data_IF_628014446493
#
_entry.id   IF_628014446493
#
_cell.length_a   1.000
_cell.length_b   1.000
_cell.length_c   1.000
_cell.angle_alpha   90.00
_cell.angle_beta   90.00
_cell.angle_gamma   90.00
#
_symmetry.space_group_name_H-M   'P 1'
#
loop_
_entity.id
_entity.type
_entity.pdbx_description
1 polymer ?
#
# COMPACT_ATOMS: atom_id res chain seq x y z
N UNK A 1 22.91 -12.98 -8.15
CA UNK A 1 21.99 -12.91 -8.81
C UNK A 1 21.17 -11.76 -8.16
N UNK A 2 22.08 -10.52 -8.07
CA UNK A 2 21.76 -9.71 -7.02
C UNK A 2 20.76 -8.00 -8.00
N UNK A 3 20.48 -8.21 -9.18
CA UNK A 3 19.10 -7.52 -9.66
C UNK A 3 18.71 -7.67 -9.61
N UNK A 4 17.47 -9.18 -9.75
CA UNK A 4 16.26 -9.52 -8.60
C UNK A 4 15.51 -9.16 -7.53
N UNK A 5 16.40 -9.33 -6.76
CA UNK A 5 16.38 -8.91 -5.32
C UNK A 5 16.31 -7.35 -5.07
N UNK A 6 17.51 -6.31 -5.75
CA UNK A 6 17.20 -5.24 -5.82
C UNK A 6 15.65 -4.64 -6.37
N UNK A 7 15.30 -5.06 -7.69
CA UNK A 7 14.17 -4.93 -8.36
C UNK A 7 12.79 -5.24 -7.28
N UNK A 8 13.05 -5.92 -6.71
CA UNK A 8 11.51 -7.04 -5.89
C UNK A 8 11.91 -5.56 -4.78
N UNK A 9 12.92 -5.08 -4.19
CA UNK A 9 12.79 -4.26 -2.80
C UNK A 9 12.48 -2.93 -3.55
N UNK A 10 12.85 -2.78 -4.56
CA UNK A 10 12.19 -1.40 -5.17
C UNK A 10 10.67 -1.42 -5.77
N UNK A 11 10.06 -2.51 -6.16
CA UNK A 11 8.97 -2.70 -6.36
C UNK A 11 7.85 -2.74 -4.74
N UNK A 12 8.51 -3.07 -3.88
CA UNK A 12 8.47 -3.08 -2.86
C UNK A 12 7.87 -1.73 -1.94
N UNK A 13 8.88 -0.73 -2.13
CA UNK A 13 9.27 0.43 -2.04
C UNK A 13 8.01 1.08 -2.81
N UNK A 14 8.18 0.79 -4.21
CA UNK A 14 7.25 1.73 -4.89
C UNK A 14 4.93 1.23 -4.74
N UNK A 15 5.43 0.09 -4.07
CA UNK A 15 4.13 -0.30 -3.64
C UNK A 15 3.75 0.76 -2.31
N UNK A 16 4.82 0.68 -1.54
CA UNK A 16 4.12 1.24 -0.26
C UNK A 16 4.21 2.73 -0.76
N UNK A 17 4.95 3.62 -1.27
CA UNK A 17 4.56 5.27 -1.99
C UNK A 17 3.52 5.60 -2.43
N UNK A 18 2.70 4.28 -3.24
CA UNK A 18 2.05 4.30 -4.19
C UNK A 18 0.77 4.09 -3.12
N UNK A 19 0.90 3.63 -2.08
CA UNK A 19 0.19 3.42 -0.95
C UNK A 19 -0.34 4.55 -0.30
N UNK A 20 0.73 5.36 0.12
CA UNK A 20 0.58 6.13 0.58
C UNK A 20 0.34 7.71 -0.19
N UNK A 21 0.69 7.65 -0.90
CA UNK A 21 -0.18 9.02 -2.01
C UNK A 21 -1.36 8.50 -2.25
N UNK A 22 -2.14 7.64 -2.19
CA UNK A 22 -3.44 7.30 -2.59
C UNK A 22 -4.00 7.15 -1.24
N UNK A 23 -3.35 7.17 -0.07
CA UNK A 23 -4.16 7.65 1.44
C UNK A 23 -4.13 9.22 1.97
N UNK A 24 -3.12 9.92 1.14
CA UNK A 24 -3.11 11.23 1.41
C UNK A 24 -4.33 11.59 0.55
N UNK A 25 -4.61 11.36 -0.73
CA UNK A 25 -5.39 11.65 -1.55
C UNK A 25 -7.16 11.36 -0.86
N UNK A 26 -7.19 9.70 -0.05
CA UNK A 26 -8.54 9.97 0.28
C UNK A 26 -8.33 10.57 2.11
N UNK A 27 -7.73 11.21 2.24
CA UNK A 27 -7.82 12.09 3.83
C UNK A 27 -7.97 13.44 2.76
N UNK A 28 -7.56 13.89 1.79
CA UNK A 28 -7.70 15.10 1.24
C UNK A 28 -9.70 15.19 0.61
N UNK A 29 -9.98 13.69 0.34
CA UNK A 29 -11.22 13.78 -0.39
C UNK A 29 -12.32 13.78 1.24
N UNK A 30 -11.77 13.27 2.28
CA UNK A 30 -12.19 13.10 3.47
C UNK A 30 -12.53 15.15 4.08
N UNK A 31 -11.30 15.39 3.93
CA UNK A 31 -11.54 17.27 4.31
C UNK A 31 -12.24 17.69 4.02
N UNK A 32 -12.52 17.61 2.38
CA UNK A 32 -13.22 18.72 1.29
C UNK A 32 -15.05 18.36 1.63
N UNK A 33 -14.91 17.61 2.58
CA UNK A 33 -16.29 17.94 3.01
C UNK A 33 -17.21 17.61 2.50
N UNK A 34 -17.38 16.89 0.98
CA UNK A 34 -18.07 16.67 -0.03
C UNK A 34 -19.30 15.39 0.26
N UNK A 35 -18.79 14.31 1.14
CA UNK A 35 -19.12 13.26 1.72
C UNK A 35 -20.24 13.58 3.29
N UNK A 36 -20.62 13.22 3.55
CA UNK A 36 -21.16 14.02 4.71
C UNK A 36 -21.14 12.85 5.78
N UNK A 37 -20.82 12.87 7.30
CA UNK A 37 -20.49 11.44 8.10
C UNK A 37 -20.75 9.79 7.92
N UNK A 38 -21.72 9.16 7.92
CA UNK A 38 -21.36 7.38 7.77
C UNK A 38 -20.87 7.42 6.60
N UNK A 39 -21.18 8.07 5.10
CA UNK A 39 -20.60 7.85 4.37
C UNK A 39 -19.17 7.69 3.90
N UNK A 40 -18.36 8.41 4.38
CA UNK A 40 -17.06 9.12 4.57
C UNK A 40 -16.37 8.12 5.42
N UNK A 41 -16.95 7.77 6.37
CA UNK A 41 -16.32 6.42 7.40
C UNK A 41 -16.64 5.54 7.08
N UNK A 42 -17.45 4.74 6.15
CA UNK A 42 -17.74 3.85 5.42
C UNK A 42 -16.58 3.94 4.38
N UNK A 43 -16.45 4.73 3.42
CA UNK A 43 -15.68 4.98 2.47
C UNK A 43 -14.21 4.52 2.83
N UNK A 44 -13.83 5.40 4.16
CA UNK A 44 -12.61 4.76 4.48
C UNK A 44 -12.09 3.33 5.09
N UNK A 45 -13.08 3.09 5.77
CA UNK A 45 -13.31 1.86 6.10
C UNK A 45 -13.00 0.44 4.86
N UNK A 46 -13.60 0.72 4.09
CA UNK A 46 -13.38 0.38 2.50
C UNK A 46 -12.58 0.12 2.36
N UNK A 47 -12.10 1.55 1.67
CA UNK A 47 -10.66 1.96 1.36
C UNK A 47 -9.25 1.18 2.03
N UNK A 48 -9.50 1.19 3.50
CA UNK A 48 -8.22 0.57 4.00
C UNK A 48 -8.47 -1.03 3.72
N UNK A 49 -9.57 -1.65 3.94
CA UNK A 49 -9.81 -3.19 4.15
C UNK A 49 -9.60 -3.63 2.32
N UNK A 50 -10.24 -2.67 1.51
CA UNK A 50 -9.85 -3.72 -0.39
C UNK A 50 -8.75 -3.23 -0.73
N UNK A 51 -7.83 -1.70 -0.26
CA UNK A 51 -6.89 -1.40 -1.03
C UNK A 51 -5.65 -1.59 -0.10
N UNK A 52 -5.93 -0.76 1.04
CA UNK A 52 -4.33 -0.30 1.67
C UNK A 52 -4.07 -1.74 2.33
N UNK A 53 -4.52 -2.45 2.99
CA UNK A 53 -4.50 -3.63 3.34
C UNK A 53 -3.48 -4.55 2.47
N UNK A 54 -4.66 -4.67 1.40
CA UNK A 54 -3.92 -5.61 0.47
C UNK A 54 -2.47 -4.89 -0.65
N UNK A 55 -2.07 -3.72 -0.27
CA UNK A 55 -1.28 -3.41 -0.62
C UNK A 55 0.36 -3.39 0.16
N UNK A 56 -0.09 -3.06 0.95
CA UNK A 56 1.01 -3.31 2.48
C UNK A 56 0.84 -4.98 2.40
N UNK A 57 0.29 -5.72 2.20
CA UNK A 57 0.63 -7.71 2.00
C UNK A 57 1.33 -7.86 0.79
N UNK A 58 0.90 -7.25 0.06
CA UNK A 58 1.84 -7.44 -1.26
C UNK A 58 3.03 -6.96 -1.07
N UNK A 59 3.75 -5.85 -0.57
CA UNK A 59 4.83 -5.28 -0.33
C UNK A 59 5.39 -6.39 0.38
N UNK A 60 4.87 -6.30 1.37
CA UNK A 60 5.40 -7.78 2.53
C UNK A 60 5.52 -8.50 2.05
N UNK A 61 5.04 -9.40 1.26
CA UNK A 61 5.26 -10.65 0.28
C UNK A 61 6.91 -10.75 -0.56
N UNK A 62 6.66 -9.24 -1.09
CA UNK A 62 7.96 -8.91 -1.91
C UNK A 62 9.32 -8.86 -1.04
N UNK A 63 9.31 -8.55 0.35
CA UNK A 63 9.94 -8.22 1.31
C UNK A 63 10.37 -9.79 1.58
N UNK A 64 9.72 -10.50 2.16
CA UNK A 64 9.85 -12.06 1.93
C UNK A 64 9.84 -13.16 1.56
N UNK A 65 10.53 -12.74 -0.19
CA UNK A 65 10.76 -13.16 -0.77
C UNK A 65 11.90 -12.88 -1.23
N UNK A 66 12.65 -11.83 -0.90
CA UNK A 66 14.11 -11.35 -1.34
C UNK A 66 15.06 -11.71 0.45
N UNK A 67 13.55 -11.87 1.73
CA UNK A 67 14.55 -13.09 3.13
C UNK A 67 14.71 -14.39 2.84
N UNK A 68 13.79 -14.94 2.18
CA UNK A 68 13.85 -16.32 1.72
C UNK A 68 14.82 -16.72 0.77
N UNK A 69 15.11 -16.43 0.22
CA UNK A 69 16.34 -16.93 -0.93
C UNK A 69 17.34 -16.40 -0.27
N UNK A 70 17.79 -17.38 0.86
CA UNK A 70 19.17 -16.90 1.39
C UNK A 70 19.95 -18.35 0.66
N UNK A 71 21.05 -17.66 -0.24
CA UNK A 71 22.00 -18.30 -0.61
C UNK A 71 22.08 -17.75 -2.40
N UNK A 72 22.67 -16.93 -2.68
CA UNK A 72 23.57 -16.46 -3.99
C UNK A 72 24.47 -15.80 -3.29
#
# INVERSE_FOLDING_TARGET
>A
MYKSASQLSVAASQIRSAAATMNSIVADLQSANTWSGADIDRFVNDWDAQVTGPLYRAAGRLDVIEFTEPGK
#
